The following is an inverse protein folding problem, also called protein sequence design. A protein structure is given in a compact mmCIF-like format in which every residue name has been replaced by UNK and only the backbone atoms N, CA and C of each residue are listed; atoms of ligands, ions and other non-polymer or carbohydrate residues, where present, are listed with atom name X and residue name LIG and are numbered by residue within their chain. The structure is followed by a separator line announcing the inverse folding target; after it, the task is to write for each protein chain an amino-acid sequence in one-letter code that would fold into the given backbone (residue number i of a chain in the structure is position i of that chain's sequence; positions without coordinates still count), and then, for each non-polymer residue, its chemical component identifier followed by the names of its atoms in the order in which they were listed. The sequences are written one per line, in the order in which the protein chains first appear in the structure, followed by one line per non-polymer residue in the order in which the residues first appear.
data_IF_472374793146
#
_entry.id   IF_472374793146
#
_cell.length_a   1.000
_cell.length_b   1.000
_cell.length_c   1.000
_cell.angle_alpha   90.00
_cell.angle_beta   90.00
_cell.angle_gamma   90.00
#
_symmetry.space_group_name_H-M   'P 1'
#
loop_
_entity.id
_entity.type
_entity.pdbx_description
1 polymer ?
#
# COMPACT_ATOMS: atom_id res chain seq x y z
N UNK A 1 -15.62 16.03 40.19
CA UNK A 1 -14.94 15.49 38.51
C UNK A 1 -15.19 14.51 37.99
N UNK A 2 -16.78 14.46 36.97
CA UNK A 2 -17.18 13.32 36.45
C UNK A 2 -16.77 13.73 34.93
N UNK A 3 -16.37 12.74 34.33
CA UNK A 3 -15.78 12.67 33.01
C UNK A 3 -17.54 12.96 32.26
N UNK A 4 -17.66 13.71 31.32
CA UNK A 4 -19.77 13.25 30.49
C UNK A 4 -18.57 12.57 29.71
N UNK A 5 -19.02 11.37 29.30
CA UNK A 5 -18.80 10.87 27.88
C UNK A 5 -19.97 11.25 27.15
N UNK A 6 -19.34 12.10 26.29
CA UNK A 6 -20.53 13.08 24.97
C UNK A 6 -20.61 11.70 23.90
N UNK A 7 -21.56 11.96 23.24
CA UNK A 7 -21.86 11.14 22.29
C UNK A 7 -21.40 11.58 20.59
N UNK A 8 -21.08 12.62 20.79
CA UNK A 8 -20.00 13.66 19.77
C UNK A 8 -19.00 13.11 19.69
N UNK A 9 -17.78 12.78 20.65
CA UNK A 9 -16.78 12.10 20.50
C UNK A 9 -17.15 10.29 20.59
N UNK A 10 -17.91 9.81 21.01
CA UNK A 10 -18.51 8.49 19.92
C UNK A 10 -18.52 8.47 19.07
N UNK A 11 -19.47 9.27 17.89
CA UNK A 11 -19.68 9.73 16.39
C UNK A 11 -18.18 9.20 15.50
N UNK A 12 -17.35 10.80 16.15
CA UNK A 12 -16.22 10.98 15.62
C UNK A 12 -15.37 9.82 15.41
N UNK A 13 -15.34 9.00 16.19
CA UNK A 13 -14.91 7.65 16.62
C UNK A 13 -15.12 6.43 15.28
N UNK A 14 -16.21 6.30 15.52
CA UNK A 14 -17.29 5.95 14.78
C UNK A 14 -17.24 5.52 12.76
N UNK A 15 -16.88 6.57 12.89
CA UNK A 15 -16.54 6.82 10.95
C UNK A 15 -15.32 6.41 10.44
N UNK A 16 -13.88 6.77 11.47
CA UNK A 16 -13.21 6.38 11.02
C UNK A 16 -12.76 4.26 10.66
N UNK A 17 -13.61 3.55 11.40
CA UNK A 17 -13.93 2.20 11.47
C UNK A 17 -14.30 1.57 10.50
N UNK A 18 -15.85 2.23 10.12
CA UNK A 18 -17.11 2.16 9.19
C UNK A 18 -16.09 2.25 8.19
N UNK A 19 -15.39 3.55 7.91
CA UNK A 19 -14.75 3.72 6.54
C UNK A 19 -13.65 2.90 6.22
N UNK A 20 -12.64 2.58 7.00
CA UNK A 20 -11.64 1.56 6.97
C UNK A 20 -12.00 0.10 6.46
N UNK A 21 -13.41 -0.37 7.24
CA UNK A 21 -14.31 -1.80 6.64
C UNK A 21 -15.21 -1.45 5.28
N UNK A 22 -15.22 -0.14 4.60
CA UNK A 22 -15.72 0.09 3.78
C UNK A 22 -15.01 -0.17 2.45
N UNK A 23 -13.60 0.80 2.84
CA UNK A 23 -12.66 0.13 1.95
C UNK A 23 -12.00 -1.11 1.55
N UNK A 24 -11.99 -2.13 2.54
CA UNK A 24 -11.71 -3.28 2.51
C UNK A 24 -13.02 -3.96 2.02
N UNK A 25 -14.11 -3.87 2.13
CA UNK A 25 -15.29 -4.28 0.91
C UNK A 25 -14.93 -4.25 -0.38
N UNK A 26 -14.75 -2.85 -0.77
CA UNK A 26 -14.65 -2.08 -2.09
C UNK A 26 -13.24 -2.87 -3.22
N UNK A 27 -12.34 -3.02 -1.93
CA UNK A 27 -11.34 -3.35 -2.69
C UNK A 27 -11.21 -4.74 -2.71
N UNK A 28 -11.92 -6.04 -1.85
CA UNK A 28 -12.42 -6.90 -1.96
C UNK A 28 -13.61 -7.43 -3.02
N UNK A 29 -14.59 -6.55 -3.57
CA UNK A 29 -15.06 -6.68 -4.33
C UNK A 29 -14.17 -6.46 -6.03
N UNK A 30 -13.22 -5.59 -6.51
CA UNK A 30 -12.85 -5.32 -7.18
C UNK A 30 -11.74 -6.64 -7.56
N UNK A 31 -10.77 -7.26 -6.61
CA UNK A 31 -10.21 -8.40 -6.70
C UNK A 31 -11.36 -9.59 -7.41
N UNK A 32 -12.26 -9.62 -6.49
CA UNK A 32 -13.17 -10.73 -7.28
C UNK A 32 -13.33 -10.57 -8.17
N UNK A 33 -13.69 -9.38 -8.45
CA UNK A 33 -14.34 -9.32 -10.62
C UNK A 33 -12.86 -9.31 -10.82
N UNK A 34 -11.72 -9.09 -10.54
CA UNK A 34 -10.60 -9.29 -11.64
C UNK A 34 -10.32 -10.71 -11.51
N UNK A 35 -10.71 -11.54 -10.79
CA UNK A 35 -11.03 -12.88 -10.75
C UNK A 35 -11.50 -13.36 -11.76
N UNK A 36 -12.93 -13.06 -11.33
CA UNK A 36 -13.92 -12.91 -11.91
C UNK A 36 -13.94 -13.08 -13.80
N UNK A 37 -13.30 -11.68 -14.55
CA UNK A 37 -12.63 -11.69 -15.48
C UNK A 37 -12.00 -12.24 -16.23
N UNK A 38 -10.37 -13.03 -15.19
CA UNK A 38 -9.59 -13.88 -15.71
C UNK A 38 -10.60 -15.20 -15.94
N UNK A 39 -11.27 -16.09 -14.90
CA UNK A 39 -12.05 -16.62 -14.87
C UNK A 39 -12.70 -17.00 -16.22
N UNK A 40 -13.42 -16.06 -16.58
CA UNK A 40 -14.43 -15.87 -17.98
C UNK A 40 -13.62 -16.18 -19.10
N UNK A 41 -12.77 -15.92 -18.93
CA UNK A 41 -11.57 -15.82 -20.08
C UNK A 41 -10.72 -17.10 -20.44
N UNK A 42 -10.79 -17.28 -18.98
CA UNK A 42 -9.58 -18.77 -19.03
C UNK A 42 -11.06 -20.28 -19.05
N UNK A 43 -12.27 -20.15 -18.87
CA UNK A 43 -12.88 -21.11 -18.56
C UNK A 43 -13.10 -21.80 -19.95
N UNK A 44 -13.59 -21.57 -21.42
CA UNK A 44 -13.14 -22.37 -22.21
C UNK A 44 -12.38 -22.94 -22.47
N UNK A 45 -11.48 -22.98 -22.10
CA UNK A 45 -9.94 -23.64 -22.45
C UNK A 45 -9.28 -24.15 -20.92
N UNK A 46 -10.60 -24.67 -20.28
CA UNK A 46 -10.57 -25.39 -18.91
C UNK A 46 -9.96 -26.69 -19.00
N UNK A 47 -10.39 -27.72 -19.95
CA UNK A 47 -9.49 -28.77 -20.20
C UNK A 47 -7.94 -28.86 -20.86
N UNK A 48 -7.86 -27.78 -21.58
CA UNK A 48 -6.53 -27.63 -22.34
C UNK A 48 -5.69 -26.92 -21.27
N UNK A 49 -5.79 -26.06 -20.57
CA UNK A 49 -5.01 -25.60 -18.98
C UNK A 49 -4.94 -26.77 -18.12
N UNK A 50 -5.60 -27.46 -18.41
CA UNK A 50 -5.86 -28.69 -17.04
C UNK A 50 -4.72 -29.93 -17.61
N UNK A 51 -4.51 -30.26 -19.38
CA UNK A 51 -3.53 -30.73 -19.45
C UNK A 51 -1.88 -30.34 -19.57
N UNK A 52 -2.28 -29.20 -19.86
CA UNK A 52 -0.88 -28.43 -19.90
C UNK A 52 -0.01 -28.41 -18.76
N UNK A 53 -1.29 -27.94 -17.59
CA UNK A 53 -0.46 -28.08 -16.24
C UNK A 53 -0.60 -29.66 -15.35
N UNK A 54 -1.51 -30.55 -15.88
CA UNK A 54 -1.26 -31.70 -15.25
C UNK A 54 -0.14 -32.80 -15.79
N UNK A 55 0.55 -32.35 -17.17
CA UNK A 55 1.71 -33.17 -18.16
C UNK A 55 2.99 -33.25 -16.91
N UNK A 56 3.44 -31.51 -16.70
CA UNK A 56 4.20 -31.90 -15.92
C UNK A 56 4.29 -31.83 -14.55
N UNK A 57 3.16 -32.08 -13.88
CA UNK A 57 2.84 -32.33 -12.50
C UNK A 57 3.60 -33.93 -12.61
N UNK A 58 2.61 -34.28 -13.49
CA UNK A 58 2.63 -35.78 -13.83
C UNK A 58 3.90 -36.56 -13.63
N UNK A 59 5.14 -36.03 -14.26
CA UNK A 59 6.42 -36.51 -14.15
C UNK A 59 6.88 -36.85 -12.97
N UNK A 60 6.31 -36.23 -11.49
CA UNK A 60 6.57 -36.32 -10.41
C UNK A 60 6.23 -37.73 -10.06
N UNK A 61 5.22 -38.28 -10.52
CA UNK A 61 4.75 -39.62 -9.65
C UNK A 61 5.84 -40.90 -10.46
N UNK A 62 5.82 -41.73 -9.43
CA UNK A 62 6.52 -42.75 -9.70
C UNK A 62 6.58 -43.39 -11.12
N UNK A 63 7.12 -43.83 -11.77
CA UNK A 63 7.15 -44.55 -13.09
C UNK A 63 6.15 -45.72 -13.08
N UNK A 64 5.33 -45.86 -14.21
CA UNK A 64 4.21 -46.87 -14.28
C UNK A 64 2.76 -46.42 -13.38
N UNK A 65 2.70 -45.23 -13.01
CA UNK A 65 1.15 -45.08 -12.12
C UNK A 65 0.46 -44.07 -12.93
N UNK A 66 -0.71 -44.71 -13.20
CA UNK A 66 -1.96 -44.03 -13.80
C UNK A 66 -2.50 -43.20 -12.39
N UNK A 67 -2.70 -41.52 -13.00
CA UNK A 67 -3.81 -41.05 -12.01
C UNK A 67 -5.33 -41.40 -12.28
N UNK A 68 -6.44 -41.71 -11.12
CA UNK A 68 -7.45 -42.14 -11.19
C UNK A 68 -8.48 -41.33 -10.72
N UNK A 69 -9.15 -41.27 -11.24
CA UNK A 69 -10.63 -40.64 -10.72
C UNK A 69 -11.41 -41.24 -9.89
N UNK A 70 -11.52 -41.22 -8.47
CA UNK A 70 -12.12 -41.90 -7.52
C UNK A 70 -13.73 -41.62 -7.56
N UNK A 71 -13.99 -40.07 -7.65
CA UNK A 71 -15.52 -39.21 -7.82
C UNK A 71 -15.72 -39.50 -9.59
N UNK A 72 -17.15 -39.71 -9.47
CA UNK A 72 -17.69 -39.87 -10.91
C UNK A 72 -17.49 -38.11 -11.47
N UNK A 73 -17.64 -37.07 -10.47
CA UNK A 73 -17.85 -35.57 -10.75
C UNK A 73 -15.95 -35.32 -10.99
N UNK A 74 -14.88 -36.17 -10.55
CA UNK A 74 -13.64 -35.24 -10.78
C UNK A 74 -13.48 -35.08 -12.20
N UNK A 75 -13.43 -35.44 -13.11
CA UNK A 75 -13.24 -35.09 -14.59
C UNK A 75 -13.50 -34.33 -14.92
N UNK A 76 -15.22 -33.86 -14.66
CA UNK A 76 -15.70 -33.25 -14.90
C UNK A 76 -15.34 -31.26 -14.07
N UNK A 77 -15.11 -31.57 -12.46
CA UNK A 77 -14.97 -30.49 -12.09
C UNK A 77 -13.64 -30.17 -11.76
N UNK A 78 -12.52 -30.54 -12.15
CA UNK A 78 -11.00 -30.47 -11.80
C UNK A 78 -10.47 -29.24 -12.80
N UNK A 79 -10.97 -29.59 -14.10
CA UNK A 79 -10.41 -28.22 -15.64
C UNK A 79 -10.77 -26.73 -14.74
N UNK A 80 -12.15 -26.86 -14.06
CA UNK A 80 -12.76 -25.93 -13.53
C UNK A 80 -12.12 -25.19 -12.45
N UNK A 81 -11.85 -26.15 -11.60
CA UNK A 81 -11.03 -25.86 -10.31
C UNK A 81 -10.04 -25.34 -10.93
N UNK A 82 -9.54 -25.93 -11.21
CA UNK A 82 -7.89 -25.22 -11.59
C UNK A 82 -7.87 -24.28 -12.72
N UNK A 83 -8.56 -23.85 -13.54
CA UNK A 83 -8.99 -22.45 -14.52
C UNK A 83 -8.97 -21.60 -13.11
N UNK A 84 -10.07 -21.71 -12.15
CA UNK A 84 -10.25 -21.18 -11.06
C UNK A 84 -9.05 -20.04 -10.65
N UNK A 85 -8.35 -21.01 -9.62
CA UNK A 85 -6.80 -20.85 -9.21
C UNK A 85 -6.21 -20.38 -10.31
N UNK A 86 -5.75 -20.48 -11.30
CA UNK A 86 -4.86 -20.20 -12.21
C UNK A 86 -5.17 -18.60 -12.37
N UNK A 87 -6.99 -18.07 -12.87
CA UNK A 87 -7.44 -16.94 -12.77
C UNK A 87 -7.01 -15.85 -11.39
N UNK A 88 -7.28 -16.75 -10.19
CA UNK A 88 -6.25 -16.24 -8.81
C UNK A 88 -5.26 -15.65 -9.00
N UNK A 89 -4.68 -16.64 -9.68
CA UNK A 89 -2.90 -16.60 -9.90
C UNK A 89 -2.22 -15.58 -10.62
N UNK A 90 -3.18 -15.49 -11.74
CA UNK A 90 -2.46 -14.30 -12.37
C UNK A 90 -3.55 -12.83 -12.25
N UNK A 91 -4.16 -13.16 -11.61
CA UNK A 91 -4.66 -11.91 -10.84
C UNK A 91 -4.17 -10.93 -9.60
N UNK A 92 -3.13 -11.99 -9.06
CA UNK A 92 -2.13 -11.81 -8.16
C UNK A 92 -1.04 -10.25 -8.06
N UNK A 93 -1.14 -10.14 -9.04
CA UNK A 93 -0.80 -8.76 -9.23
C UNK A 93 -1.35 -7.98 -8.20
N UNK A 94 -2.40 -7.36 -9.06
CA UNK A 94 -3.59 -6.81 -8.95
C UNK A 94 -4.69 -7.11 -7.42
N UNK A 95 -4.25 -8.33 -6.73
CA UNK A 95 -4.61 -8.51 -5.45
C UNK A 95 -3.62 -7.79 -4.70
N UNK A 96 -2.40 -8.32 -4.77
CA UNK A 96 -1.34 -7.96 -3.87
C UNK A 96 -1.08 -6.01 -3.60
N UNK A 97 -1.57 -5.37 -5.14
CA UNK A 97 -1.65 -4.07 -5.16
C UNK A 97 -2.67 -3.57 -3.91
N UNK A 98 -3.97 -4.41 -4.00
CA UNK A 98 -5.13 -4.22 -3.12
C UNK A 98 -4.74 -4.70 -1.87
N UNK A 99 -4.51 -4.98 -1.52
CA UNK A 99 -4.01 -5.99 -0.16
C UNK A 99 -3.14 -4.69 0.75
N UNK A 100 -2.06 -4.64 0.36
CA UNK A 100 -1.02 -3.56 0.09
C UNK A 100 -1.58 -2.01 0.38
N UNK A 101 -2.59 -1.62 -0.66
CA UNK A 101 -3.03 -0.52 -0.65
C UNK A 101 -3.95 0.02 0.76
N UNK A 102 -4.63 -1.28 1.36
CA UNK A 102 -4.94 -1.22 2.31
C UNK A 102 -4.50 -1.08 3.69
N UNK A 103 -3.25 -1.93 3.69
CA UNK A 103 -2.65 -2.61 4.71
C UNK A 103 -1.86 -0.86 5.12
N UNK A 104 -1.36 -0.03 4.33
CA UNK A 104 -0.31 0.91 5.03
C UNK A 104 -1.02 2.18 3.79
N UNK A 105 -2.10 2.86 4.62
CA UNK A 105 -2.50 4.46 4.04
C UNK A 105 -1.49 5.48 4.12
N UNK A 106 -0.76 5.35 5.16
CA UNK A 106 0.58 5.98 5.12
C UNK A 106 1.72 6.04 4.18
N UNK A 107 1.79 5.00 3.61
CA UNK A 107 2.70 5.01 2.56
C UNK A 107 2.46 5.62 1.34
N UNK A 108 1.16 6.04 1.01
CA UNK A 108 0.48 6.93 -0.16
C UNK A 108 0.30 8.29 -0.02
N UNK A 109 0.68 8.85 1.19
CA UNK A 109 0.44 10.25 1.36
C UNK A 109 1.69 11.03 1.38
N UNK A 110 3.22 10.34 1.95
CA UNK A 110 4.05 10.96 1.43
C UNK A 110 5.16 10.48 0.43
N UNK A 111 4.94 9.31 0.32
CA UNK A 111 5.67 8.44 -0.56
C UNK A 111 5.34 7.44 -1.41
N UNK A 112 4.45 8.06 -2.31
CA UNK A 112 3.59 7.06 -3.47
C UNK A 112 4.92 5.86 -4.65
N UNK A 113 6.33 6.83 -4.79
CA UNK A 113 7.34 5.87 -5.03
C UNK A 113 7.57 4.90 -4.43
N UNK A 114 7.56 4.37 -2.89
CA UNK A 114 7.70 3.53 -2.56
C UNK A 114 6.65 2.08 -2.35
N UNK A 115 5.31 2.55 -2.79
CA UNK A 115 4.35 1.76 -2.86
C UNK A 115 4.32 0.79 -4.27
N UNK A 116 5.01 1.37 -5.67
CA UNK A 116 5.17 0.53 -6.88
C UNK A 116 6.64 -0.07 -6.59
N UNK A 117 7.67 -0.18 -5.93
CA UNK A 117 8.68 -0.80 -6.04
C UNK A 117 8.18 -2.14 -4.88
N UNK A 118 7.89 -1.91 -4.38
CA UNK A 118 7.32 -3.09 -3.40
C UNK A 118 5.92 -4.01 -3.40
N UNK A 119 5.11 -3.49 -4.31
CA UNK A 119 4.20 -4.39 -5.12
C UNK A 119 4.66 -5.31 -6.49
N UNK A 120 5.35 -4.72 -7.06
CA UNK A 120 6.37 -5.19 -7.89
C UNK A 120 7.72 -6.54 -7.29
N UNK A 121 7.96 -5.95 -6.36
CA UNK A 121 8.86 -6.79 -5.19
C UNK A 121 7.91 -7.78 -5.12
N UNK A 122 6.91 -7.69 -3.90
CA UNK A 122 5.87 -8.73 -3.45
C UNK A 122 5.46 -9.84 -4.47
N UNK A 123 5.14 -9.20 -5.78
CA UNK A 123 4.41 -10.13 -7.30
C UNK A 123 5.74 -10.99 -7.71
N UNK A 124 6.89 -10.40 -7.53
CA UNK A 124 8.24 -11.01 -8.07
C UNK A 124 8.20 -12.20 -6.96
N UNK A 125 8.26 -12.31 -5.82
CA UNK A 125 8.46 -13.20 -4.65
C UNK A 125 7.37 -13.65 -4.30
N UNK A 126 6.14 -13.22 -4.44
CA UNK A 126 4.62 -14.71 -5.10
C UNK A 126 4.91 -15.87 -5.56
N UNK A 127 5.60 -15.07 -6.84
CA UNK A 127 5.79 -16.22 -7.91
C UNK A 127 7.41 -16.85 -7.76
N UNK A 128 8.08 -16.22 -7.44
CA UNK A 128 8.93 -16.94 -6.73
C UNK A 128 8.99 -17.89 -5.80
N UNK A 129 7.61 -18.14 -4.74
CA UNK A 129 7.53 -18.93 -4.41
C UNK A 129 6.60 -19.95 -4.74
N UNK A 130 6.01 -20.11 -5.49
CA UNK A 130 5.23 -20.65 -6.89
C UNK A 130 6.42 -21.82 -7.46
N UNK A 131 7.74 -20.63 -7.73
CA UNK A 131 8.30 -21.76 -8.15
C UNK A 131 9.18 -22.74 -7.57
N UNK A 132 9.52 -22.04 -6.29
CA UNK A 132 10.38 -22.39 -5.18
C UNK A 132 9.39 -24.38 -4.75
N UNK A 133 7.97 -23.45 -4.74
CA UNK A 133 7.36 -25.05 -4.19
C UNK A 133 7.40 -25.99 -5.67
N UNK A 134 7.32 -25.78 -6.88
CA UNK A 134 7.44 -26.77 -7.72
C UNK A 134 8.40 -27.40 -7.82
N UNK A 135 10.03 -26.41 -7.80
CA UNK A 135 10.61 -27.18 -7.89
C UNK A 135 11.46 -27.72 -6.64
N UNK A 136 11.27 -27.35 -5.23
CA UNK A 136 12.44 -28.01 -4.15
C UNK A 136 11.17 -28.38 -3.56
N UNK A 137 10.21 -27.61 -2.73
CA UNK A 137 9.09 -28.58 -2.20
C UNK A 137 8.06 -29.84 -2.62
N UNK A 138 8.08 -30.02 -4.17
CA UNK A 138 7.02 -31.14 -4.46
C UNK A 138 8.32 -32.26 -4.65
N UNK A 139 9.35 -32.04 -5.27
CA UNK A 139 10.16 -33.35 -5.60
C UNK A 139 10.39 -34.08 -3.75
N UNK A 140 10.42 -33.16 -3.17
CA UNK A 140 10.88 -33.47 -1.60
C UNK A 140 9.55 -34.03 -0.87
N UNK A 141 8.64 -33.46 -0.79
CA UNK A 141 7.12 -34.30 -0.21
C UNK A 141 7.17 -35.40 -1.26
N UNK A 142 6.79 -35.34 -2.12
CA UNK A 142 6.89 -36.83 -2.96
C UNK A 142 7.77 -38.15 -2.95
N UNK A 143 8.79 -37.60 -2.99
CA UNK A 143 10.28 -38.54 -2.72
C UNK A 143 9.76 -39.23 -0.88
N UNK A 144 9.42 -38.12 -0.16
CA UNK A 144 9.29 -38.75 1.55
C UNK A 144 8.09 -39.65 1.39
N UNK A 145 6.58 -39.38 0.19
CA UNK A 145 5.26 -40.17 0.53
C UNK A 145 5.45 -41.34 -0.53
N UNK A 146 6.68 -41.70 -1.39
CA UNK A 146 7.02 -42.54 -1.75
C UNK A 146 8.12 -43.90 -1.37
N UNK A 147 8.91 -43.19 -0.21
CA UNK A 147 9.87 -44.01 0.18
C UNK A 147 9.02 -44.73 1.35
N UNK A 148 8.02 -44.10 1.75
CA UNK A 148 7.16 -44.38 2.97
C UNK A 148 6.40 -45.95 2.33
N UNK A 149 5.74 -45.58 1.29
CA UNK A 149 5.11 -46.79 0.52
C UNK A 149 5.40 -48.33 0.94
N UNK A 150 4.69 -48.78 1.65
CA UNK A 150 5.08 -50.73 1.69
C UNK A 150 5.44 -51.30 0.37
N UNK A 151 6.91 -52.08 0.51
CA UNK A 151 7.06 -52.97 -0.58
C UNK A 151 5.84 -53.78 -1.27
N UNK A 152 5.41 -53.71 -2.63
CA UNK A 152 4.12 -54.55 -2.68
C UNK A 152 2.82 -53.53 -3.32
N UNK A 153 2.90 -52.60 -2.37
CA UNK A 153 1.81 -51.64 -2.65
C UNK A 153 1.99 -50.42 -3.79
N UNK A 154 1.06 -50.59 -4.98
CA UNK A 154 1.31 -48.93 -5.86
C UNK A 154 0.66 -48.05 -5.35
N UNK A 155 1.09 -47.21 -4.87
CA UNK A 155 0.43 -45.71 -4.56
C UNK A 155 0.13 -45.11 -6.66
N UNK A 156 -1.51 -44.98 -5.63
CA UNK A 156 -2.11 -45.16 -7.00
C UNK A 156 -3.12 -43.46 -6.54
N UNK A 157 -2.51 -42.39 -7.32
CA UNK A 157 -3.18 -40.85 -6.48
C UNK A 157 -4.62 -40.29 -7.57
N UNK A 158 -5.09 -40.03 -6.63
CA UNK A 158 -6.32 -39.66 -7.21
C UNK A 158 -6.06 -37.97 -8.12
N UNK A 159 -6.62 -37.79 -9.28
CA UNK A 159 -6.81 -36.56 -9.64
C UNK A 159 -6.89 -35.44 -9.15
N UNK A 160 -8.16 -35.25 -8.59
CA UNK A 160 -8.61 -33.99 -7.76
C UNK A 160 -7.91 -33.80 -6.45
N UNK A 161 -7.49 -34.98 -5.90
CA UNK A 161 -6.76 -34.86 -4.55
C UNK A 161 -5.28 -34.62 -5.13
N UNK A 162 -4.99 -34.88 -5.76
CA UNK A 162 -3.49 -34.82 -6.38
C UNK A 162 -3.40 -33.03 -6.42
N UNK A 163 -4.43 -32.33 -7.64
CA UNK A 163 -4.14 -31.69 -8.28
C UNK A 163 -4.56 -30.20 -6.80
N UNK A 164 -5.78 -30.63 -5.82
CA UNK A 164 -6.06 -29.88 -4.85
C UNK A 164 -4.49 -29.50 -3.83
N UNK A 165 -3.91 -30.43 -3.35
CA UNK A 165 -3.01 -30.53 -2.63
C UNK A 165 -1.73 -29.95 -3.75
N UNK A 166 -1.45 -29.99 -5.07
CA UNK A 166 -0.58 -28.80 -5.32
C UNK A 166 -1.02 -27.79 -5.25
N UNK A 167 -2.20 -27.04 -5.83
CA UNK A 167 -2.59 -25.86 -6.22
C UNK A 167 -2.92 -25.32 -4.64
N UNK A 168 -3.24 -25.93 -3.66
CA UNK A 168 -2.70 -25.31 -2.19
C UNK A 168 -1.29 -25.15 -2.13
N UNK A 169 -0.65 -25.82 -2.04
CA UNK A 169 0.85 -25.61 -1.74
C UNK A 169 1.75 -24.64 -2.64
N UNK A 170 0.74 -24.20 -4.13
CA UNK A 170 1.84 -23.25 -4.30
C UNK A 170 1.18 -22.05 -3.59
N UNK A 171 -0.47 -21.89 -3.60
CA UNK A 171 -1.32 -20.36 -2.62
C UNK A 171 -0.14 -20.57 -1.20
N UNK A 172 -0.02 -21.06 -0.62
CA UNK A 172 0.63 -21.43 0.81
C UNK A 172 2.01 -21.01 0.42
N UNK A 173 2.55 -21.49 -0.18
CA UNK A 173 4.12 -20.99 -0.12
C UNK A 173 4.21 -19.74 -1.04
N UNK A 174 3.26 -19.30 -2.13
CA UNK A 174 3.67 -18.04 -2.74
C UNK A 174 2.86 -16.65 -1.73
N UNK A 175 1.81 -17.50 -0.92
CA UNK A 175 2.00 -16.41 -0.25
C UNK A 175 2.79 -16.59 1.56
N UNK A 176 3.53 -17.56 1.58
CA UNK A 176 4.60 -17.56 2.65
C UNK A 176 5.62 -16.63 2.59
N UNK A 177 5.91 -16.57 1.05
CA UNK A 177 7.03 -15.55 0.20
C UNK A 177 6.72 -14.58 0.51
N UNK A 178 5.22 -13.84 1.00
CA UNK A 178 4.97 -12.62 1.05
C UNK A 178 5.22 -12.37 2.92
N UNK A 179 5.48 -13.26 3.46
CA UNK A 179 6.17 -12.58 4.58
C UNK A 179 7.39 -11.82 5.09
N UNK A 180 8.46 -11.57 4.46
CA UNK A 180 10.24 -11.46 4.42
C UNK A 180 9.37 -9.55 4.48
N UNK A 181 8.30 -9.59 3.30
CA UNK A 181 7.15 -8.11 2.41
C UNK A 181 6.80 -7.43 3.75
N UNK A 182 5.58 -8.38 4.58
CA UNK A 182 5.29 -8.11 5.10
C UNK A 182 6.05 -7.56 6.91
N UNK A 183 6.82 -8.60 7.10
CA UNK A 183 7.35 -8.23 8.04
C UNK A 183 8.27 -6.99 7.86
N UNK A 184 8.74 -6.41 6.82
CA UNK A 184 9.42 -5.10 6.65
C UNK A 184 8.55 -3.71 6.49
N UNK A 185 7.42 -4.20 6.31
CA UNK A 185 6.35 -3.22 6.33
C UNK A 185 5.79 -3.04 7.74
N UNK A 186 6.11 -4.15 8.93
CA UNK A 186 5.44 -3.90 9.93
C UNK A 186 6.50 -3.03 10.76
N UNK A 187 7.29 -3.45 10.41
CA UNK A 187 9.01 -2.17 11.09
C UNK A 187 8.88 -1.36 10.85
N UNK A 188 8.20 -0.82 9.40
CA UNK A 188 8.52 0.52 8.73
C UNK A 188 7.16 1.31 9.27
N UNK A 189 5.97 0.67 9.43
CA UNK A 189 5.10 1.51 9.93
C UNK A 189 4.94 1.15 11.34
N UNK A 190 6.21 1.31 12.00
CA UNK A 190 6.66 1.16 13.71
C UNK A 190 5.08 0.37 14.42
N UNK A 191 4.93 -0.69 13.86
CA UNK A 191 3.81 -1.81 14.80
C UNK A 191 4.89 -1.90 15.52
N UNK A 192 5.52 -2.64 15.14
CA UNK A 192 6.76 -3.43 15.86
C UNK A 192 8.12 -3.08 15.32
N UNK A 193 8.75 -3.42 16.15
CA UNK A 193 10.88 -3.67 15.95
C UNK A 193 11.28 -4.88 15.60
N UNK A 194 12.25 -5.14 14.97
CA UNK A 194 12.89 -5.91 14.85
C UNK A 194 13.72 -7.10 15.84
N UNK A 195 13.70 -6.20 17.06
CA UNK A 195 14.29 -7.20 18.41
C UNK A 195 13.10 -7.42 19.10
N UNK A 196 11.97 -6.89 18.87
CA UNK A 196 10.78 -7.60 19.00
C UNK A 196 10.21 -8.80 18.30
N UNK A 197 10.00 -8.89 17.11
CA UNK A 197 9.81 -9.99 16.41
C UNK A 197 10.85 -11.30 16.64
N UNK A 198 12.33 -11.04 16.91
CA UNK A 198 13.16 -11.48 17.27
C UNK A 198 12.85 -12.14 18.53
N UNK A 199 12.10 -11.89 19.66
CA UNK A 199 11.92 -12.20 20.57
C UNK A 199 10.32 -13.09 20.54
N UNK A 200 9.56 -13.03 20.29
CA UNK A 200 8.45 -13.82 18.98
C UNK A 200 8.64 -14.58 18.49
N UNK A 201 9.64 -15.11 18.00
CA UNK A 201 10.39 -16.60 17.06
C UNK A 201 9.68 -17.68 18.23
N UNK A 202 9.85 -17.91 18.48
CA UNK A 202 8.64 -18.99 19.39
C UNK A 202 7.32 -19.44 19.00
N UNK A 203 6.59 -18.39 18.80
CA UNK A 203 5.33 -17.99 18.42
C UNK A 203 4.94 -18.20 16.45
N UNK A 204 6.19 -17.47 15.80
CA UNK A 204 6.41 -17.68 14.44
C UNK A 204 6.72 -19.58 14.36
N UNK A 205 7.27 -20.16 14.92
CA UNK A 205 7.71 -21.21 15.08
C UNK A 205 6.58 -22.02 14.85
N UNK A 206 5.47 -22.34 15.88
CA UNK A 206 4.32 -22.79 16.34
C UNK A 206 3.19 -22.37 14.96
N UNK A 207 3.14 -21.38 14.69
CA UNK A 207 2.71 -20.73 12.80
C UNK A 207 2.77 -21.47 11.96
N UNK A 208 4.08 -22.01 11.64
CA UNK A 208 4.47 -22.32 10.56
C UNK A 208 4.34 -23.88 10.73
N UNK A 209 4.21 -24.22 11.81
CA UNK A 209 4.38 -25.78 11.97
C UNK A 209 2.63 -25.55 11.62
N UNK A 210 2.21 -24.95 12.12
CA UNK A 210 0.38 -25.13 12.10
C UNK A 210 -0.05 -25.12 10.47
N UNK A 211 0.46 -23.97 9.91
CA UNK A 211 0.74 -24.24 9.00
C UNK A 211 0.79 -25.36 7.47
N UNK A 212 2.27 -26.22 8.42
CA UNK A 212 2.37 -27.33 7.59
C UNK A 212 1.49 -28.05 7.56
N UNK A 213 0.95 -28.25 9.12
CA UNK A 213 0.03 -29.20 9.42
C UNK A 213 -1.15 -29.04 8.44
N UNK A 214 -1.50 -28.22 7.76
CA UNK A 214 -2.40 -27.97 7.46
C UNK A 214 -2.37 -28.80 5.97
N UNK A 215 -1.41 -28.47 5.51
CA UNK A 215 -0.86 -28.23 3.99
C UNK A 215 0.09 -29.82 3.80
N UNK A 216 0.61 -30.34 5.18
CA UNK A 216 0.69 -31.97 4.77
C UNK A 216 0.00 -33.04 5.44
N UNK A 217 -0.72 -33.64 4.94
CA UNK A 217 -1.01 -35.03 6.05
C UNK A 217 -0.35 -34.91 6.94
N UNK A 218 -0.98 -35.91 8.64
CA UNK A 218 -0.41 -35.83 9.60
C UNK A 218 0.80 -36.36 9.50
N UNK A 219 1.97 -36.07 8.76
CA UNK A 219 3.36 -36.44 8.86
C UNK A 219 4.33 -35.58 9.31
N UNK A 220 5.29 -35.96 10.01
CA UNK A 220 6.06 -34.64 11.30
C UNK A 220 7.21 -34.36 10.27
N UNK A 221 7.45 -35.14 9.27
CA UNK A 221 9.02 -35.08 8.27
C UNK A 221 8.77 -33.97 7.07
N UNK A 222 7.30 -34.62 6.27
CA UNK A 222 6.66 -33.59 5.81
C UNK A 222 6.15 -32.24 6.11
N UNK A 223 5.66 -32.02 7.20
CA UNK A 223 5.40 -30.95 8.07
C UNK A 223 6.48 -30.24 8.32
N UNK A 224 7.83 -30.74 8.76
CA UNK A 224 8.75 -29.95 9.37
C UNK A 224 9.48 -29.53 8.21
N UNK A 225 9.66 -29.92 6.72
CA UNK A 225 10.26 -29.74 5.59
C UNK A 225 9.24 -28.68 5.14
N UNK A 226 8.31 -28.47 5.20
CA UNK A 226 7.69 -27.03 4.89
C UNK A 226 7.74 -26.20 5.88
N UNK A 227 7.63 -26.33 7.16
CA UNK A 227 7.57 -25.09 8.05
C UNK A 227 9.21 -24.53 8.27
N UNK A 228 10.30 -25.18 8.01
CA UNK A 228 11.70 -24.86 7.48
C UNK A 228 11.93 -23.70 6.73
N UNK A 229 11.40 -23.99 5.48
CA UNK A 229 11.45 -22.70 4.88
C UNK A 229 10.67 -21.50 5.15
N UNK A 230 9.71 -22.41 5.44
CA UNK A 230 9.05 -20.50 5.88
C UNK A 230 9.26 -19.47 7.15
N UNK A 231 9.67 -20.84 8.07
CA UNK A 231 10.53 -19.74 9.14
C UNK A 231 11.73 -19.49 8.32
N UNK A 232 12.30 -19.59 7.62
CA UNK A 232 13.64 -18.90 7.24
C UNK A 232 13.29 -17.77 6.75
N UNK A 233 12.04 -17.86 5.70
CA UNK A 233 11.50 -16.56 5.20
C UNK A 233 11.11 -15.47 6.16
N UNK A 234 10.46 -16.03 7.42
CA UNK A 234 10.52 -14.83 8.34
C UNK A 234 11.98 -14.28 9.03
N UNK A 235 12.96 -15.23 8.95
CA UNK A 235 14.53 -14.87 9.34
C UNK A 235 14.78 -13.74 8.59
N UNK A 236 14.49 -13.80 7.02
CA UNK A 236 15.15 -13.16 5.86
C UNK A 236 14.07 -11.82 6.13
N UNK A 237 13.27 -11.64 6.43
CA UNK A 237 12.12 -10.12 7.14
C UNK A 237 12.98 -9.96 7.88
N UNK A 238 13.04 -10.72 9.24
CA UNK A 238 13.54 -10.01 9.97
C UNK A 238 15.30 -9.47 9.79
N UNK A 239 16.01 -9.54 9.19
CA UNK A 239 17.55 -9.07 8.69
C UNK A 239 17.49 -8.04 7.61
N UNK A 240 16.48 -8.17 6.75
CA UNK A 240 16.34 -7.30 5.53
C UNK A 240 15.27 -5.45 6.55
N UNK A 241 14.63 -6.11 7.20
CA UNK A 241 14.15 -5.01 8.25
C UNK A 241 14.89 -4.57 8.86
N UNK A 242 15.83 -4.46 10.02
CA UNK A 242 17.10 -4.53 10.78
C UNK A 242 18.01 -3.40 9.78
N UNK A 243 18.06 -4.08 8.79
CA UNK A 243 18.94 -2.94 8.06
C UNK A 243 18.22 -1.94 7.25
N UNK A 244 16.63 -1.97 6.90
CA UNK A 244 16.34 -0.56 6.78
C UNK A 244 16.14 0.25 7.36
N UNK A 245 15.71 -0.23 8.86
CA UNK A 245 15.00 0.96 10.02
C UNK A 245 16.77 1.56 10.31
N UNK A 246 18.02 0.82 10.00
CA UNK A 246 19.38 1.31 10.33
C UNK A 246 19.42 2.89 9.56
N UNK A 247 19.52 2.19 8.19
CA UNK A 247 19.82 3.43 7.11
C UNK A 247 18.68 4.49 7.50
N UNK A 248 17.03 4.69 7.68
CA UNK A 248 16.16 5.79 7.99
C UNK A 248 16.60 6.60 9.41
N UNK A 249 17.53 5.79 10.65
CA UNK A 249 17.68 6.46 11.51
C UNK A 249 19.21 7.73 11.10
N UNK A 250 20.04 6.79 10.11
CA UNK A 250 21.18 7.44 9.71
C UNK A 250 20.85 8.32 8.97
N UNK A 251 20.07 8.64 7.93
CA UNK A 251 18.86 9.34 7.23
C UNK A 251 18.28 10.90 8.09
N UNK A 252 17.50 10.02 9.49
CA UNK A 252 17.16 11.21 10.12
C UNK A 252 18.03 12.05 11.09
N UNK A 253 19.35 11.33 11.53
CA UNK A 253 20.27 11.61 11.84
C UNK A 253 21.05 12.89 11.08
N UNK A 254 21.36 12.53 9.79
CA UNK A 254 21.75 13.47 8.62
C UNK A 254 21.00 14.24 8.33
N UNK A 255 19.69 14.34 8.93
CA UNK A 255 19.34 16.17 8.50
C UNK A 255 18.72 16.60 10.32
N UNK A 256 19.29 15.84 10.82
CA UNK A 256 19.54 16.71 12.39
C UNK A 256 20.67 17.16 12.75
N UNK A 257 21.78 16.67 12.26
CA UNK A 257 23.25 17.38 12.54
C UNK A 257 22.91 19.14 11.69
N UNK A 258 23.45 19.92 12.72
CA UNK A 258 23.92 21.17 12.59
C UNK A 258 24.51 21.37 11.18
N UNK A 259 23.98 22.04 10.51
CA UNK A 259 24.95 22.98 9.48
C UNK A 259 26.09 23.52 10.31
N UNK A 260 27.57 23.21 9.50
CA UNK A 260 28.46 23.55 10.08
C UNK A 260 28.62 24.92 10.12
N UNK A 261 28.82 25.45 11.27
CA UNK A 261 29.03 26.65 11.69
C UNK A 261 29.68 27.43 10.86
N UNK A 262 29.65 28.30 9.81
CA UNK A 262 30.97 28.91 8.90
C UNK A 262 32.01 29.42 9.79
N UNK A 263 32.97 29.34 9.36
CA UNK A 263 34.59 29.45 9.80
C UNK A 263 34.42 30.75 10.69
N UNK A 264 34.16 30.48 11.78
CA UNK A 264 34.46 31.71 12.50
C UNK A 264 35.73 32.18 12.66
N UNK A 265 35.58 34.42 12.82
CA UNK A 265 36.86 34.86 12.66
C UNK A 265 37.72 35.01 13.36
N UNK A 266 39.24 33.81 13.15
CA UNK A 266 40.16 33.56 13.85
C UNK A 266 40.61 34.64 14.24
N UNK A 267 40.33 35.84 15.77
CA UNK A 267 41.82 36.51 16.21
C UNK A 267 43.21 36.01 16.23
N UNK A 268 44.06 36.17 15.44
CA UNK A 268 45.08 36.04 15.57
C UNK A 268 45.87 37.34 16.38
N UNK A 269 46.22 37.32 17.65
CA UNK A 269 47.06 38.86 17.44
C UNK A 269 48.29 38.10 17.87
N UNK A 270 49.12 38.47 17.67
CA UNK A 270 50.52 38.61 18.37
C UNK A 270 52.21 39.18 17.30
N UNK A 271 52.62 40.12 17.43
CA UNK A 271 53.56 40.41 17.71
C UNK A 271 54.14 40.90 15.79
N UNK A 272 54.42 41.90 15.47
CA UNK A 272 55.48 42.58 15.15
C UNK A 272 56.58 42.02 15.02
N UNK A 273 57.33 42.18 13.57
CA UNK A 273 58.39 43.38 13.64
C UNK A 273 58.46 43.71 11.75
N UNK A 274 59.19 44.61 11.17
CA UNK A 274 59.55 45.19 10.28
C UNK A 274 58.83 45.77 8.57
N UNK A 275 59.62 46.71 8.74
CA UNK A 275 58.86 47.74 7.35
C UNK A 275 58.50 46.44 6.18
N UNK A 276 57.79 46.83 4.95
CA UNK A 276 57.95 47.50 3.80
C UNK A 276 57.02 47.29 3.08
N UNK A 277 56.09 48.14 1.85
CA UNK A 277 55.95 48.05 1.03
C UNK A 277 54.97 47.11 0.40
N UNK A 278 53.82 47.51 -0.16
CA UNK A 278 52.70 47.32 -0.45
C UNK A 278 52.91 46.37 -2.15
N UNK A 279 52.59 45.27 -2.41
CA UNK A 279 52.90 44.95 -3.85
C UNK A 279 51.86 44.11 -4.49
N UNK A 280 51.14 44.25 -5.38
CA UNK A 280 50.06 43.52 -5.54
C UNK A 280 50.40 42.09 -6.09
N UNK A 281 49.23 41.12 -6.21
CA UNK A 281 50.11 39.68 -6.26
C UNK A 281 49.72 39.18 -8.33
N UNK A 282 50.64 38.18 -8.56
CA UNK A 282 50.53 38.47 -10.20
C UNK A 282 49.31 37.36 -10.82
N UNK A 283 49.02 37.35 -11.96
CA UNK A 283 47.83 37.17 -12.70
C UNK A 283 47.75 35.29 -12.23
N UNK A 284 46.42 34.94 -11.82
CA UNK A 284 45.84 33.72 -12.22
C UNK A 284 45.55 33.10 -13.34
N UNK A 285 45.96 32.06 -13.69
CA UNK A 285 45.60 31.76 -14.97
C UNK A 285 44.28 31.13 -14.99
N UNK A 286 43.11 31.33 -16.16
CA UNK A 286 41.86 30.96 -16.06
C UNK A 286 41.53 29.30 -16.61
N UNK A 287 40.59 29.06 -15.67
CA UNK A 287 39.71 27.63 -15.22
C UNK A 287 39.49 27.23 -17.18
N UNK A 288 39.35 26.46 -17.55
CA UNK A 288 38.06 26.52 -18.77
C UNK A 288 36.53 26.66 -18.70
N UNK A 289 35.98 27.68 -19.25
CA UNK A 289 34.27 27.80 -18.74
C UNK A 289 33.50 27.01 -19.20
N UNK A 290 32.55 26.78 -18.74
CA UNK A 290 31.56 25.74 -18.98
C UNK A 290 30.51 26.50 -20.30
N UNK A 291 29.99 25.48 -21.18
CA UNK A 291 29.33 26.03 -22.22
C UNK A 291 27.78 26.02 -22.06
N UNK A 292 27.00 27.66 -21.64
CA UNK A 292 25.95 27.64 -21.05
C UNK A 292 25.56 28.92 -21.31
N UNK A 293 25.05 29.48 -22.07
CA UNK A 293 24.23 30.91 -22.57
C UNK A 293 24.84 31.64 -22.97
N UNK A 294 24.96 32.27 -24.71
CA UNK A 294 25.80 33.50 -25.19
C UNK A 294 25.53 35.36 -24.13
N UNK A 295 26.84 35.32 -23.84
CA UNK A 295 27.09 36.63 -23.40
C UNK A 295 26.05 37.63 -23.68
N UNK A 296 25.36 38.06 -23.22
CA UNK A 296 24.65 39.59 -23.71
C UNK A 296 25.74 40.40 -23.68
N UNK A 297 25.41 41.04 -25.35
CA UNK A 297 26.12 41.85 -26.07
C UNK A 297 26.02 43.09 -25.22
N UNK A 298 27.48 43.47 -24.93
CA UNK A 298 28.19 44.59 -24.06
C UNK A 298 27.96 46.38 -24.31
N UNK A 299 27.33 46.25 -25.18
CA UNK A 299 27.44 47.50 -26.29
C UNK A 299 25.45 48.21 -26.12
N UNK A 300 24.96 48.35 -25.55
CA UNK A 300 23.82 48.72 -25.15
C UNK A 300 23.68 49.61 -23.85
N UNK A 301 23.78 50.73 -23.75
CA UNK A 301 23.73 51.88 -22.83
C UNK A 301 22.55 51.03 -22.09
N UNK A 302 22.82 50.57 -20.54
CA UNK A 302 21.56 50.38 -19.75
C UNK A 302 20.59 51.61 -19.89
N UNK A 303 19.22 51.15 -19.56
CA UNK A 303 18.23 52.46 -19.90
C UNK A 303 18.19 52.92 -18.38
N UNK A 304 18.49 54.06 -17.91
CA UNK A 304 18.33 53.95 -16.60
C UNK A 304 17.11 54.11 -15.63
N UNK A 305 15.69 54.46 -16.90
CA UNK A 305 14.78 53.95 -16.73
C UNK A 305 13.66 52.56 -16.48
N UNK A 306 14.90 51.80 -16.76
CA UNK A 306 14.24 50.30 -16.81
C UNK A 306 13.69 49.94 -15.74
N UNK A 307 14.17 50.48 -14.29
CA UNK A 307 13.85 49.87 -13.49
C UNK A 307 13.09 50.74 -12.47
N UNK A 308 11.90 51.88 -12.69
CA UNK A 308 11.36 52.95 -11.96
C UNK A 308 10.09 52.20 -11.26
N UNK A 309 10.03 52.16 -9.72
CA UNK A 309 9.16 51.51 -9.10
C UNK A 309 7.83 52.04 -9.64
N UNK A 310 6.45 51.30 -9.64
CA UNK A 310 5.48 51.37 -10.21
C UNK A 310 5.12 52.69 -8.70
N UNK A 311 4.45 53.47 -9.11
CA UNK A 311 3.88 54.41 -8.08
C UNK A 311 2.11 53.73 -7.67
N UNK A 312 1.99 53.96 -6.35
CA UNK A 312 0.74 53.43 -5.78
C UNK A 312 -0.19 53.45 -6.48
N UNK A 313 -0.62 53.88 -7.67
CA UNK A 313 -1.95 53.99 -8.38
C UNK A 313 -1.89 52.73 -9.22
N UNK A 314 -0.47 52.69 -9.82
CA UNK A 314 -0.46 51.64 -10.97
C UNK A 314 -0.04 50.34 -10.33
N UNK A 315 0.73 50.03 -9.24
CA UNK A 315 0.85 48.83 -8.51
C UNK A 315 -0.77 48.49 -8.35
N UNK A 316 -1.74 49.39 -7.87
CA UNK A 316 -3.18 48.43 -7.81
C UNK A 316 -4.02 48.24 -8.70
N UNK A 317 -3.37 49.12 -10.10
CA UNK A 317 -4.26 48.90 -11.16
C UNK A 317 -3.47 47.53 -11.89
N UNK A 318 -2.08 46.77 -11.41
CA UNK A 318 -1.49 45.86 -11.88
C UNK A 318 -2.07 44.86 -10.99
N UNK A 319 -2.24 45.08 -9.29
CA UNK A 319 -3.12 43.89 -9.12
C UNK A 319 -4.47 43.58 -8.91
N UNK A 320 -5.55 44.57 -9.79
CA UNK A 320 -6.95 44.36 -10.11
C UNK A 320 -6.68 43.54 -11.56
N UNK A 321 -5.34 43.77 -12.58
CA UNK A 321 -5.55 42.96 -13.67
C UNK A 321 -4.90 41.64 -13.45
N UNK A 322 -4.07 41.55 -11.88
CA UNK A 322 -3.77 39.96 -11.81
C UNK A 322 -4.73 39.43 -11.04
N UNK A 323 -5.53 39.95 -10.07
CA UNK A 323 -6.68 39.29 -9.46
C UNK A 323 -7.90 39.12 -11.14
N UNK A 324 -8.12 39.86 -11.82
CA UNK A 324 -8.80 39.33 -12.93
C UNK A 324 -8.11 38.48 -13.97
N UNK A 325 -7.30 38.19 -13.32
CA UNK A 325 -6.59 37.02 -14.77
C UNK A 325 -6.63 35.48 -13.46
N UNK A 326 -6.25 36.27 -12.09
CA UNK A 326 -6.97 35.03 -11.39
C UNK A 326 -8.18 34.31 -11.30
N UNK A 327 -8.96 35.17 -11.72
CA UNK A 327 -10.86 35.15 -11.84
C UNK A 327 -10.96 34.16 -12.51
N UNK A 328 -9.98 34.68 -13.93
CA UNK A 328 -10.35 33.96 -15.28
C UNK A 328 -9.40 32.68 -15.70
N UNK A 329 -8.56 32.12 -14.79
CA UNK A 329 -7.81 31.04 -14.86
C UNK A 329 -8.11 29.69 -14.00
N UNK A 330 -9.00 30.76 -12.77
CA UNK A 330 -10.22 29.42 -11.86
C UNK A 330 -11.19 28.53 -13.02
N UNK A 331 -11.24 27.04 -13.08
CA UNK A 331 -11.83 26.79 -13.71
C UNK A 331 -12.55 26.54 -13.32
N UNK A 332 -14.03 27.10 -13.48
CA UNK A 332 -15.37 27.33 -12.89
C UNK A 332 -15.63 26.21 -11.64
N UNK A 333 -15.31 26.19 -10.70
CA UNK A 333 -15.19 25.04 -9.84
C UNK A 333 -16.86 25.07 -9.61
N UNK A 334 -17.57 24.27 -9.93
CA UNK A 334 -18.43 23.59 -9.43
C UNK A 334 -17.94 22.76 -8.15
N UNK A 335 -18.02 23.60 -7.31
CA UNK A 335 -17.70 23.27 -6.12
C UNK A 335 -18.25 22.04 -5.56
N UNK A 336 -17.92 20.73 -4.90
CA UNK A 336 -18.92 19.29 -5.09
C UNK A 336 -20.48 19.60 -4.31
N UNK A 337 -21.21 19.53 -5.43
CA UNK A 337 -22.50 19.77 -5.52
C UNK A 337 -23.21 19.74 -3.89
N UNK A 338 -23.21 20.85 -3.25
CA UNK A 338 -23.83 20.60 -2.17
C UNK A 338 -24.90 20.58 -2.14
N UNK A 339 -25.17 19.36 -1.38
CA UNK A 339 -26.71 18.77 -1.26
C UNK A 339 -27.64 19.67 -1.15
N UNK A 340 -28.46 19.84 -1.74
CA UNK A 340 -29.17 20.85 -1.02
C UNK A 340 -29.74 20.87 0.12
N UNK A 341 -30.28 19.60 0.44
CA UNK A 341 -30.76 19.34 1.80
C UNK A 341 -30.00 19.64 3.08
N UNK A 342 -28.17 19.29 2.80
CA UNK A 342 -27.08 20.11 3.64
C UNK A 342 -27.26 21.62 3.73
N UNK A 343 -27.55 22.59 2.91
CA UNK A 343 -27.82 23.54 2.80
C UNK A 343 -28.78 24.20 3.64
N UNK A 344 -29.95 23.36 3.51
CA UNK A 344 -31.19 23.71 4.23
C UNK A 344 -31.00 23.25 5.82
N UNK A 345 -30.14 22.49 6.27
CA UNK A 345 -29.39 21.91 7.34
C UNK A 345 -29.06 23.26 8.00
N UNK A 346 -27.82 23.61 7.51
CA UNK A 346 -27.49 24.79 7.44
C UNK A 346 -27.73 26.19 8.14
N UNK A 347 -28.76 25.90 6.78
CA UNK A 347 -30.03 27.81 7.30
C UNK A 347 -31.33 27.15 8.73
N UNK A 348 -31.04 25.97 8.68
CA UNK A 348 -31.85 25.74 10.18
C UNK A 348 -30.82 25.68 11.08
N UNK A 349 -29.38 25.61 11.15
CA UNK A 349 -29.17 26.26 12.53
C UNK A 349 -28.95 27.74 12.81
N UNK A 350 -28.57 28.20 11.64
CA UNK A 350 -28.67 29.82 11.59
C UNK A 350 -30.02 30.02 12.05
N UNK A 351 -30.81 29.75 11.77
CA UNK A 351 -32.15 30.47 12.11
C UNK A 351 -32.48 30.16 13.55
N UNK A 352 -32.01 28.62 14.26
CA UNK A 352 -31.90 28.74 15.71
C UNK A 352 -31.13 29.45 16.28
N UNK A 353 -30.05 30.01 16.17
CA UNK A 353 -28.68 30.67 16.49
C UNK A 353 -29.79 31.98 16.80
N UNK A 354 -30.77 32.55 15.57
CA UNK A 354 -31.57 33.81 15.53
C UNK A 354 -32.93 33.66 16.32
N UNK A 355 -32.79 32.56 16.92
CA UNK A 355 -34.38 32.58 17.64
C UNK A 355 -35.16 32.52 17.05
N UNK A 356 -35.57 32.72 15.12
CA UNK A 356 -36.28 32.24 14.88
C UNK A 356 -37.33 30.49 14.59
N UNK A 357 -37.33 30.13 15.96
CA UNK A 357 -37.59 28.95 15.23
C UNK A 357 -39.32 28.26 14.57
N UNK A 358 -39.84 29.63 14.21
CA UNK A 358 -41.33 28.96 13.34
C UNK A 358 -40.64 28.90 11.65
N UNK A 359 -39.19 29.30 11.75
CA UNK A 359 -38.90 28.84 10.39
C UNK A 359 -38.15 28.32 10.01
N UNK A 360 -37.03 27.75 11.28
CA UNK A 360 -36.53 26.50 11.41
C UNK A 360 -37.27 25.31 11.14
N UNK A 361 -38.73 25.33 11.49
CA UNK A 361 -39.73 24.27 11.71
C UNK A 361 -40.22 24.11 10.22
N UNK A 362 -40.32 25.02 9.37
CA UNK A 362 -41.14 25.16 8.14
C UNK A 362 -39.96 24.45 7.19
N UNK A 363 -38.78 25.06 7.39
CA UNK A 363 -37.57 24.28 6.66
C UNK A 363 -36.94 23.01 7.06
N UNK A 364 -37.13 22.57 8.25
CA UNK A 364 -37.26 20.63 8.69
C UNK A 364 -38.44 19.80 7.77
N UNK A 365 -39.47 20.81 8.00
CA UNK A 365 -41.33 19.86 7.27
C UNK A 365 -39.98 19.73 5.51
N UNK A 366 -39.34 20.48 5.04
CA UNK A 366 -39.37 20.63 3.68
C UNK A 366 -38.16 19.38 3.69
N UNK A 367 -37.33 19.38 4.57
CA UNK A 367 -35.94 18.56 4.74
C UNK A 367 -36.92 17.11 4.75
N UNK A 368 -37.81 16.91 5.67
CA UNK A 368 -38.68 15.29 5.41
C UNK A 368 -39.65 15.34 4.46
N UNK A 369 -39.72 15.90 3.43
CA UNK A 369 -40.33 15.74 2.32
C UNK A 369 -39.49 15.37 0.79
N UNK A 370 -38.02 16.10 1.32
CA UNK A 370 -36.84 15.93 -0.10
C UNK A 370 -36.12 14.87 0.19
N UNK A 371 -35.64 14.46 1.59
CA UNK A 371 -34.41 14.20 1.85
C UNK A 371 -34.14 13.00 1.85
N UNK A 372 -32.51 12.48 2.07
CA UNK A 372 -32.84 10.59 2.29
C UNK A 372 -32.79 10.22 3.59
N UNK A 373 -33.09 9.38 4.13
CA UNK A 373 -33.77 8.33 4.95
C UNK A 373 -33.04 8.88 6.65
N UNK A 374 -31.76 9.10 6.44
CA UNK A 374 -30.89 9.48 7.66
C UNK A 374 -30.98 11.11 7.59
N UNK A 375 -31.36 11.94 6.68
CA UNK A 375 -31.56 13.05 6.36
C UNK A 375 -32.96 13.41 7.75
N UNK A 376 -33.68 12.49 6.76
CA UNK A 376 -35.40 12.67 7.50
C UNK A 376 -35.24 12.38 9.43
N UNK A 377 -34.26 11.15 8.97
CA UNK A 377 -33.92 10.93 10.88
C UNK A 377 -33.58 12.48 11.62
N UNK A 378 -32.43 12.61 10.77
CA UNK A 378 -32.00 14.29 11.57
C UNK A 378 -32.95 15.25 11.76
N UNK A 379 -33.33 15.81 11.09
CA UNK A 379 -34.77 16.55 10.93
C UNK A 379 -36.10 16.49 11.90
N UNK A 380 -36.19 15.03 12.20
CA UNK A 380 -37.38 14.36 13.32
C UNK A 380 -36.63 14.67 14.67
N UNK A 381 -35.17 14.50 14.57
CA UNK A 381 -34.75 14.22 15.88
C UNK A 381 -34.93 16.36 16.31
N UNK A 382 -34.34 17.10 15.45
CA UNK A 382 -34.24 18.18 15.90
C UNK A 382 -36.13 19.14 16.01
N UNK A 383 -36.73 18.58 15.15
CA UNK A 383 -38.42 19.15 15.78
C UNK A 383 -39.01 18.73 17.01
N UNK A 384 -38.38 17.45 17.27
CA UNK A 384 -38.51 16.68 18.33
C UNK A 384 -37.68 17.60 19.72
N UNK A 385 -36.52 17.59 19.55
CA UNK A 385 -36.08 19.00 20.34
C UNK A 385 -36.75 20.41 20.44
N UNK A 386 -37.39 20.79 19.71
CA UNK A 386 -37.83 22.45 19.71
C UNK A 386 -39.22 22.04 19.81
N UNK A 387 -39.83 20.86 20.17
CA UNK A 387 -41.08 20.99 20.76
C UNK A 387 -41.35 20.46 22.12
N UNK A 388 -40.01 20.13 22.80
CA UNK A 388 -39.74 20.25 24.14
C UNK A 388 -38.77 21.42 24.91
N UNK A 389 -38.91 22.07 23.85
CA UNK A 389 -38.57 24.05 24.46
C UNK A 389 -39.30 24.46 24.11
#
# INVERSE_FOLDING_TARGET
MTTKNDPADQLLKEQPFVSHLLELRDRLLRAVMVVGVFFIILFPFANDIYVWVATPLMAHLPEGTSMIATEVASPFLTPFKLSLVAALFLAMPFILYQLWAFIAPGLYKHEKRLVAPLVASSTVLFYLGMVFAYYVVFPLVFAFLTSTAPEGVTVATDISKYLDFILTLFFAFGMAFEIPIATIILVWMGVTTPDKLVEKRPYIIVGVFLVGMLLTPPDVISQTLLAVPMWLLFEVGVMFSRSFARRRREAEAAREAPEPAGPAPAAAAASVTGSDGWHPPPEETPVPGFDGDPAPDAEQPVDPDRFVPLTEEELDAELDLIEAEEEAEEPADSGPAVDPVEQKLRRVQELRDEENLTSARGVLYEILSEGNEDQKAVARNILQQLDEE
#
